data_IF_925242647451
#
_entry.id   IF_925242647451
#
_cell.length_a   1.000
_cell.length_b   1.000
_cell.length_c   1.000
_cell.angle_alpha   90.00
_cell.angle_beta   90.00
_cell.angle_gamma   90.00
#
_symmetry.space_group_name_H-M   'P 1'
#
loop_
_entity.id
_entity.type
_entity.pdbx_description
1 polymer ?
#
# COMPACT_ATOMS: atom_id res chain seq x y z
N UNK A 1 -9.29 -5.96 12.81
CA UNK A 1 -8.86 -5.67 11.73
C UNK A 1 -8.17 -4.32 11.21
N UNK A 2 -8.88 -3.10 10.90
CA UNK A 2 -8.54 -1.91 10.53
C UNK A 2 -7.56 -1.48 11.56
N UNK A 3 -8.23 -1.60 12.72
CA UNK A 3 -7.10 -0.34 13.88
C UNK A 3 -6.03 -1.01 14.27
N UNK A 4 -5.20 -2.42 14.17
CA UNK A 4 -3.94 -3.18 13.92
C UNK A 4 -3.30 -2.66 13.02
N UNK A 5 -3.53 -2.22 11.67
CA UNK A 5 -3.26 -2.51 10.42
C UNK A 5 -1.94 -0.93 10.16
N UNK A 6 -2.66 0.19 10.87
CA UNK A 6 -2.01 1.75 11.17
C UNK A 6 -0.16 1.25 11.31
N UNK A 7 0.17 0.36 12.49
CA UNK A 7 1.49 0.06 12.86
C UNK A 7 2.23 -0.05 11.32
N UNK A 8 1.52 -1.02 10.49
CA UNK A 8 2.59 -1.78 9.22
C UNK A 8 3.03 -0.29 8.76
N UNK A 9 2.41 0.82 8.07
CA UNK A 9 2.98 1.91 7.52
C UNK A 9 3.50 3.00 8.66
N UNK A 10 3.26 2.98 9.64
CA UNK A 10 4.52 3.43 10.59
C UNK A 10 5.65 2.72 10.66
N UNK A 11 5.85 1.09 10.49
CA UNK A 11 7.02 0.91 10.87
C UNK A 11 7.92 1.10 9.22
N UNK A 12 7.26 1.26 8.17
CA UNK A 12 8.01 1.29 6.80
C UNK A 12 8.15 2.77 7.34
N UNK A 13 7.88 4.29 7.25
CA UNK A 13 8.39 5.24 8.14
C UNK A 13 9.06 5.54 8.93
N UNK A 14 8.92 4.87 10.08
CA UNK A 14 9.59 5.20 10.79
C UNK A 14 11.15 4.28 11.28
N UNK A 15 10.84 3.01 10.76
CA UNK A 15 11.98 2.14 10.44
C UNK A 15 13.22 2.25 9.04
N UNK A 16 12.39 2.82 8.55
CA UNK A 16 12.92 3.45 6.71
C UNK A 16 13.11 1.96 5.56
N UNK A 17 11.61 1.23 5.90
CA UNK A 17 11.57 0.43 5.32
C UNK A 17 11.28 0.71 3.31
N UNK A 18 11.35 -0.27 2.16
CA UNK A 18 10.72 -0.18 1.02
C UNK A 18 9.52 -0.65 1.32
N UNK A 19 8.79 0.54 0.53
CA UNK A 19 7.45 0.25 0.46
C UNK A 19 6.98 0.20 -1.41
N UNK A 20 6.56 -0.89 -2.35
CA UNK A 20 6.47 -0.77 -3.23
C UNK A 20 5.56 0.01 -3.74
N UNK A 21 4.03 0.30 -2.83
CA UNK A 21 3.33 0.89 -3.21
C UNK A 21 3.54 2.70 -3.38
N UNK A 22 4.26 3.36 -1.78
CA UNK A 22 4.72 4.41 -1.74
C UNK A 22 6.25 4.83 -3.47
N UNK A 23 6.55 3.43 -3.26
CA UNK A 23 7.45 3.94 -4.44
C UNK A 23 6.92 4.35 -6.05
N UNK A 24 5.59 3.42 -6.10
CA UNK A 24 4.61 4.33 -7.39
C UNK A 24 4.65 5.45 -7.10
N UNK A 25 4.64 6.87 -6.05
CA UNK A 25 4.40 8.08 -6.24
C UNK A 25 5.80 8.72 -6.50
N UNK A 26 6.93 8.25 -5.65
CA UNK A 26 8.06 8.69 -4.85
C UNK A 26 8.97 9.15 -6.29
N UNK A 27 8.89 7.86 -6.77
CA UNK A 27 9.69 7.43 -8.15
C UNK A 27 9.18 8.23 -9.42
N UNK A 28 7.97 8.31 -9.48
CA UNK A 28 6.75 8.88 -10.56
C UNK A 28 7.51 10.54 -10.72
N UNK A 29 7.39 11.05 -9.12
CA UNK A 29 7.48 12.62 -9.35
C UNK A 29 8.67 12.51 -9.58
N UNK A 30 10.18 11.58 -8.93
CA UNK A 30 11.48 12.12 -8.97
C UNK A 30 11.61 12.25 -10.72
N UNK A 31 10.93 11.17 -11.38
CA UNK A 31 10.99 11.50 -12.96
C UNK A 31 10.32 12.31 -13.62
N UNK A 32 9.12 12.77 -13.16
CA UNK A 32 8.72 14.06 -13.56
C UNK A 32 9.04 15.10 -13.41
N UNK A 33 10.23 15.17 -12.36
CA UNK A 33 10.91 16.38 -12.25
C UNK A 33 12.53 16.60 -12.40
N UNK A 34 12.34 15.05 -13.60
CA UNK A 34 13.75 14.83 -14.62
C UNK A 34 15.36 14.26 -13.29
N UNK A 35 14.71 14.23 -12.00
CA UNK A 35 15.70 13.65 -11.49
C UNK A 35 16.32 12.39 -11.23
N UNK A 36 15.59 11.58 -11.99
CA UNK A 36 15.95 9.92 -12.17
C UNK A 36 15.51 10.11 -13.58
N UNK A 37 16.05 8.81 -14.25
CA UNK A 37 15.78 8.21 -15.24
C UNK A 37 14.47 7.23 -15.27
N UNK A 38 14.04 7.19 -16.49
CA UNK A 38 12.85 6.21 -16.35
C UNK A 38 13.06 4.62 -16.42
N UNK A 39 14.71 4.16 -16.45
CA UNK A 39 15.37 3.09 -15.68
C UNK A 39 15.69 2.72 -14.66
N UNK A 40 15.60 4.06 -13.66
CA UNK A 40 15.80 3.78 -12.09
C UNK A 40 14.57 4.14 -11.59
N UNK A 41 13.32 4.42 -12.26
CA UNK A 41 11.84 4.49 -12.02
C UNK A 41 11.43 3.05 -12.12
N UNK A 42 11.81 2.03 -13.41
CA UNK A 42 11.14 0.77 -13.62
C UNK A 42 11.91 -0.20 -12.72
N UNK A 43 13.31 -0.21 -12.59
CA UNK A 43 14.32 -0.97 -11.85
C UNK A 43 13.67 -0.60 -10.48
N UNK A 44 13.45 0.39 -9.62
CA UNK A 44 13.22 0.70 -8.19
C UNK A 44 11.75 -0.74 -8.42
N UNK A 45 11.06 -0.16 -8.92
CA UNK A 45 9.73 -1.09 -8.63
C UNK A 45 9.64 -1.56 -8.59
N UNK A 46 10.67 -2.61 -9.76
CA UNK A 46 10.80 -4.21 -9.93
C UNK A 46 11.32 -4.67 -9.10
N UNK A 47 12.37 -3.74 -8.53
CA UNK A 47 13.62 -4.14 -7.30
C UNK A 47 12.38 -4.39 -5.48
N UNK A 48 11.85 -3.00 -5.51
CA UNK A 48 10.77 -3.45 -4.28
C UNK A 48 9.74 -4.32 -4.26
N UNK A 49 9.30 -4.25 -5.63
CA UNK A 49 7.82 -5.00 -5.54
C UNK A 49 8.60 -6.84 -5.08
N UNK A 50 9.74 -7.11 -5.95
CA UNK A 50 10.41 -8.29 -5.44
C UNK A 50 10.82 -8.54 -4.32
N UNK A 51 11.45 -7.22 -3.70
CA UNK A 51 11.73 -8.14 -2.09
C UNK A 51 10.17 -7.52 -1.35
N UNK A 52 9.53 -6.65 -1.53
CA UNK A 52 8.14 -7.06 -0.87
C UNK A 52 7.69 -8.25 -1.05
N UNK A 53 7.67 -9.05 -2.11
CA UNK A 53 6.88 -10.27 -2.68
C UNK A 53 7.99 -11.27 -1.61
N UNK A 54 9.61 -11.22 -1.64
CA UNK A 54 10.29 -12.36 -1.10
C UNK A 54 10.13 -12.03 0.54
N UNK A 55 9.94 -10.66 1.28
CA UNK A 55 9.85 -10.20 2.36
C UNK A 55 8.35 -10.86 2.78
N UNK A 56 7.47 -10.81 2.07
CA UNK A 56 6.22 -11.01 2.86
C UNK A 56 6.38 -12.99 2.69
N UNK A 57 6.75 -13.30 1.71
CA UNK A 57 6.88 -14.75 1.70
C UNK A 57 7.32 -15.44 2.89
N UNK A 58 9.32 -14.64 3.09
CA UNK A 58 9.94 -15.51 4.62
C UNK A 58 8.90 -14.70 5.56
N UNK A 59 8.04 -14.13 5.63
CA UNK A 59 7.37 -13.53 7.12
C UNK A 59 6.73 -15.07 7.47
N UNK A 60 5.33 -15.12 5.84
CA UNK A 60 4.90 -16.08 6.30
C UNK A 60 5.08 -17.66 6.74
N UNK A 61 6.05 -17.96 5.81
CA UNK A 61 6.65 -19.13 6.00
C UNK A 61 7.55 -19.35 7.73
N UNK A 62 7.91 -18.17 8.21
CA UNK A 62 7.92 -17.85 9.71
C UNK A 62 6.87 -18.25 10.82
N UNK A 63 5.60 -17.34 10.43
CA UNK A 63 4.53 -17.50 11.05
C UNK A 63 3.65 -18.38 10.91
N UNK A 64 3.64 -19.57 10.00
CA UNK A 64 2.78 -20.37 9.31
C UNK A 64 4.09 -21.60 10.04
N UNK A 65 5.18 -21.56 10.49
CA UNK A 65 6.02 -22.50 11.14
C UNK A 65 6.32 -22.51 12.59
N UNK A 66 6.03 -21.30 13.06
CA UNK A 66 5.84 -20.59 14.35
C UNK A 66 4.00 -20.98 15.13
N UNK A 67 3.29 -21.73 14.06
CA UNK A 67 1.93 -22.29 14.10
C UNK A 67 1.18 -21.66 14.20
N UNK A 68 1.53 -20.17 13.46
CA UNK A 68 -0.24 -19.81 12.87
C UNK A 68 -0.69 -19.09 14.11
N UNK A 69 -0.42 -19.06 15.01
CA UNK A 69 -1.11 -18.38 16.38
C UNK A 69 -2.72 -18.70 16.39
N UNK A 70 -3.81 -17.61 16.69
CA UNK A 70 -4.89 -18.22 16.90
C UNK A 70 -5.99 -17.94 15.15
N UNK A 71 -4.96 -17.52 14.09
CA UNK A 71 -5.32 -17.45 12.93
C UNK A 71 -5.10 -18.94 11.92
N UNK A 72 -4.34 -20.04 12.41
CA UNK A 72 -4.08 -21.27 12.12
C UNK A 72 -5.12 -21.99 12.58
N UNK A 73 -4.86 -21.66 13.82
CA UNK A 73 -5.40 -22.86 14.89
C UNK A 73 -7.02 -22.89 15.31
N UNK A 74 -7.45 -21.98 15.42
CA UNK A 74 -8.55 -21.85 15.66
C UNK A 74 -9.86 -22.01 14.48
N UNK A 75 -9.71 -22.93 13.63
CA UNK A 75 -10.71 -23.44 12.62
C UNK A 75 -10.92 -21.98 11.73
N UNK A 76 -9.90 -20.96 11.16
CA UNK A 76 -9.90 -19.98 10.60
C UNK A 76 -10.35 -19.73 9.67
N UNK A 77 -11.64 -20.12 10.05
CA UNK A 77 -12.88 -19.76 8.35
C UNK A 77 -12.60 -18.63 7.53
N UNK A 78 -12.37 -17.75 9.10
CA UNK A 78 -11.88 -15.90 8.60
C UNK A 78 -11.15 -15.73 7.27
N UNK A 79 -10.03 -16.00 7.94
CA UNK A 79 -8.69 -15.97 6.75
C UNK A 79 -8.72 -16.93 5.43
N UNK A 80 -9.45 -17.67 5.27
CA UNK A 80 -9.76 -18.71 3.93
C UNK A 80 -10.74 -18.17 3.35
N UNK A 81 -11.93 -17.56 4.07
CA UNK A 81 -13.08 -16.14 3.59
C UNK A 81 -12.63 -15.63 3.25
N UNK A 82 -11.64 -14.70 3.56
CA UNK A 82 -10.90 -13.36 2.96
C UNK A 82 -10.24 -14.03 1.79
N UNK A 83 -9.49 -14.92 1.86
CA UNK A 83 -8.18 -15.25 0.53
C UNK A 83 -9.01 -15.80 -0.40
N UNK A 84 -10.16 -16.44 -0.42
CA UNK A 84 -11.09 -17.17 -1.43
C UNK A 84 -11.79 -15.49 -1.96
N UNK A 85 -12.41 -15.33 -0.98
CA UNK A 85 -13.06 -13.36 -1.66
C UNK A 85 -12.02 -13.08 -2.76
N UNK A 86 -10.87 -12.77 -2.06
CA UNK A 86 -9.80 -12.21 -2.73
C UNK A 86 -9.05 -12.28 -4.02
N UNK A 87 -8.93 -13.83 -3.92
CA UNK A 87 -8.45 -14.54 -5.12
C UNK A 87 -9.25 -14.81 -5.90
N UNK A 88 -10.67 -14.38 -6.18
CA UNK A 88 -11.34 -15.07 -6.96
C UNK A 88 -12.61 -14.03 -7.33
N UNK A 89 -12.17 -12.76 -7.32
CA UNK A 89 -13.37 -11.61 -7.61
C UNK A 89 -12.70 -11.07 -9.00
N UNK A 90 -13.79 -10.44 -9.55
CA UNK A 90 -13.76 -9.98 -10.66
C UNK A 90 -12.59 -8.80 -10.91
N UNK A 91 -11.47 -8.70 -12.01
CA UNK A 91 -10.44 -8.30 -12.44
C UNK A 91 -10.83 -7.01 -11.98
N UNK A 92 -12.35 -6.05 -12.82
CA UNK A 92 -11.73 -4.88 -12.47
C UNK A 92 -12.06 -4.02 -10.96
N UNK A 93 -12.89 -5.18 -10.31
CA UNK A 93 -13.21 -4.96 -9.05
C UNK A 93 -11.78 -4.96 -8.30
N UNK A 94 -10.76 -5.56 -8.44
CA UNK A 94 -9.17 -5.63 -7.66
C UNK A 94 -9.32 -4.61 -8.38
N UNK A 95 -8.83 -4.15 -9.70
CA UNK A 95 -8.45 -3.11 -10.35
C UNK A 95 -8.61 -1.85 -9.31
N UNK A 96 -9.82 -1.12 -9.21
CA UNK A 96 -10.62 -0.73 -8.81
C UNK A 96 -10.27 -0.09 -7.37
N UNK A 97 -10.67 -0.68 -6.64
CA UNK A 97 -10.66 -1.13 -4.90
C UNK A 97 -8.69 -1.50 -4.90
N UNK A 98 -7.95 -1.49 -5.67
CA UNK A 98 -6.39 -1.44 -5.82
C UNK A 98 -6.25 0.39 -5.82
N UNK A 99 -6.70 1.06 -6.71
CA UNK A 99 -6.52 2.11 -7.18
C UNK A 99 -6.98 3.51 -5.67
N UNK A 100 -8.40 2.67 -5.12
CA UNK A 100 -8.79 3.34 -3.76
C UNK A 100 -7.58 3.16 -2.86
N UNK A 101 -7.36 1.99 -2.57
CA UNK A 101 -6.56 1.31 -1.91
C UNK A 101 -4.58 2.77 -1.50
N UNK A 102 -4.28 2.68 -2.77
CA UNK A 102 -3.14 2.88 -2.93
C UNK A 102 -2.80 5.07 -3.20
N UNK A 103 -4.30 5.12 -3.08
CA UNK A 103 -4.36 6.69 -3.23
C UNK A 103 -4.30 7.39 -1.49
N UNK A 104 -5.06 5.99 -0.60
CA UNK A 104 -5.20 6.57 0.53
C UNK A 104 -3.15 6.43 1.38
N UNK A 105 -2.82 4.76 0.86
CA UNK A 105 -1.36 5.00 1.39
C UNK A 105 -0.42 5.93 0.90
N UNK A 106 -0.51 6.43 -0.47
CA UNK A 106 0.12 7.64 -0.99
C UNK A 106 0.17 8.66 -0.02
N UNK A 107 -1.44 9.42 -0.33
CA UNK A 107 -2.17 9.87 0.40
C UNK A 107 -1.28 10.23 1.97
N UNK A 108 -1.33 9.18 2.73
CA UNK A 108 -0.33 8.85 4.58
C UNK A 108 0.81 9.00 4.31
N UNK A 109 1.77 8.71 3.19
CA UNK A 109 3.08 9.49 3.47
C UNK A 109 3.57 10.64 2.94
N UNK A 110 2.50 11.27 1.76
CA UNK A 110 2.64 12.69 1.60
C UNK A 110 2.45 13.92 2.80
N UNK A 111 1.62 13.18 3.69
CA UNK A 111 0.94 13.88 4.92
C UNK A 111 2.33 13.62 5.52
N UNK A 112 3.02 12.55 5.85
CA UNK A 112 3.65 12.20 7.27
C UNK A 112 4.80 13.15 6.27
N UNK A 113 5.32 12.85 5.15
CA UNK A 113 6.24 13.82 4.57
C UNK A 113 6.56 15.44 4.82
N UNK A 114 5.11 15.96 4.67
CA UNK A 114 5.03 17.14 5.37
C UNK A 114 4.83 17.57 6.80
N UNK A 115 4.59 16.60 7.57
CA UNK A 115 4.66 16.81 9.07
C UNK A 115 5.59 16.63 9.61
N UNK A 116 6.13 17.59 10.85
CA UNK A 116 6.78 17.66 11.29
C UNK A 116 7.03 17.43 13.11
N UNK A 117 5.40 16.84 13.41
CA UNK A 117 5.30 16.45 14.32
C UNK A 117 5.08 14.52 14.71
N UNK A 118 6.09 13.88 15.11
CA UNK A 118 5.40 12.03 14.72
C UNK A 118 4.30 11.82 15.11
N UNK A 119 3.84 12.36 16.32
CA UNK A 119 2.53 11.99 16.82
C UNK A 119 1.28 12.58 15.70
N UNK A 120 1.20 13.09 15.48
CA UNK A 120 0.29 13.72 14.34
C UNK A 120 0.82 13.05 12.51
N UNK A 121 2.17 12.45 12.70
CA UNK A 121 1.88 11.30 11.57
C UNK A 121 1.55 10.21 11.86
N UNK A 122 1.65 9.80 13.22
CA UNK A 122 1.50 8.31 13.28
C UNK A 122 -0.25 8.24 13.26
N UNK A 123 -1.11 9.42 13.46
CA UNK A 123 -2.38 9.71 13.59
C UNK A 123 -2.95 10.10 12.00
N UNK A 124 -2.34 10.57 11.06
CA UNK A 124 -2.61 10.61 9.93
C UNK A 124 -2.44 9.12 9.13
N UNK A 125 -1.44 8.70 9.22
CA UNK A 125 -0.94 7.36 8.83
C UNK A 125 -2.33 6.56 9.52
N UNK A 126 -2.66 6.37 10.92
CA UNK A 126 -3.76 5.02 11.38
C UNK A 126 -5.03 5.45 10.55
N UNK A 127 -5.56 6.78 10.27
CA UNK A 127 -6.77 7.41 9.95
C UNK A 127 -6.72 6.54 8.15
N UNK A 128 -5.78 6.93 7.60
CA UNK A 128 -5.78 6.52 6.01
C UNK A 128 -5.54 5.17 6.08
N UNK A 129 -4.62 4.31 7.24
CA UNK A 129 -4.73 2.64 7.08
C UNK A 129 -5.85 2.10 7.40
N UNK A 130 -6.90 2.73 8.34
CA UNK A 130 -8.05 2.37 8.93
C UNK A 130 -8.96 2.23 7.95
N UNK A 131 -9.44 3.45 7.09
CA UNK A 131 -10.15 3.66 6.03
C UNK A 131 -10.14 2.45 4.78
N UNK A 132 -9.11 2.44 4.49
CA UNK A 132 -8.77 1.20 3.56
C UNK A 132 -8.94 0.00 3.68
N UNK A 133 -8.76 -0.36 5.00
CA UNK A 133 -8.80 -1.79 5.31
C UNK A 133 -10.41 -1.75 6.17
N UNK A 134 -11.07 -1.15 6.64
CA UNK A 134 -12.05 -1.03 6.63
C UNK A 134 -13.46 -1.40 5.38
N UNK A 135 -12.95 -0.21 4.33
CA UNK A 135 -13.74 -0.38 3.34
C UNK A 135 -13.43 -1.55 1.91
N UNK A 136 -12.58 -2.92 2.99
CA UNK A 136 -12.37 -3.87 1.94
C UNK A 136 -11.21 -3.40 0.61
N UNK A 137 -10.61 -2.63 0.49
CA UNK A 137 -9.73 -2.27 -0.58
C UNK A 137 -8.55 -2.56 -0.67
N UNK A 138 -7.57 -3.10 -1.65
CA UNK A 138 -7.01 -3.94 -1.93
C UNK A 138 -5.82 -3.39 -1.70
N UNK A 139 -4.68 -3.84 -1.46
CA UNK A 139 -2.77 -3.54 -1.67
C UNK A 139 -2.24 -4.80 -1.76
N UNK A 140 -1.36 -4.38 -2.81
CA UNK A 140 -0.71 -5.57 -3.03
C UNK A 140 0.37 -6.19 -2.28
N UNK A 141 0.93 -5.49 -1.64
CA UNK A 141 1.99 -6.04 -0.98
C UNK A 141 1.87 -6.66 0.68
N UNK A 142 0.24 -6.16 1.17
CA UNK A 142 -0.47 -6.83 1.89
C UNK A 142 -1.22 -8.30 1.63
N UNK A 143 -1.60 -8.18 0.22
CA UNK A 143 -2.04 -9.10 -0.16
C UNK A 143 -0.91 -10.95 -0.20
N UNK A 144 0.00 -10.47 -0.75
CA UNK A 144 1.11 -11.18 -0.93
C UNK A 144 1.71 -11.93 0.33
N UNK A 145 1.61 -11.24 1.64
CA UNK A 145 1.50 -11.95 2.79
C UNK A 145 0.21 -12.96 3.17
N UNK A 146 -1.08 -12.14 3.10
CA UNK A 146 -2.06 -13.11 3.82
C UNK A 146 -2.69 -13.91 2.60
N UNK A 147 -2.11 -13.92 1.38
CA UNK A 147 -2.83 -14.88 0.35
C UNK A 147 -1.36 -15.91 0.83
N UNK A 148 -0.27 -15.59 0.86
CA UNK A 148 0.56 -16.75 1.12
C UNK A 148 0.55 -17.85 2.04
N UNK A 149 0.30 -16.71 3.21
CA UNK A 149 -0.35 -17.49 4.85
C UNK A 149 -1.43 -18.63 4.53
N UNK A 150 -2.30 -18.15 3.56
CA UNK A 150 -3.49 -18.34 3.57
C UNK A 150 -3.21 -20.36 1.95
N UNK A 151 -2.33 -20.09 1.65
CA UNK A 151 -1.84 -21.11 0.66
C UNK A 151 -0.60 -21.98 1.60
N UNK A 152 -0.50 -21.43 2.79
CA UNK A 152 0.70 -22.53 3.20
C UNK A 152 -0.08 -23.45 4.41
N UNK A 153 -1.55 -22.62 4.73
CA UNK A 153 -2.18 -23.41 5.66
C UNK A 153 -3.31 -24.23 4.92
N UNK A 154 -4.10 -24.86 5.79
CA UNK A 154 -5.34 -26.17 4.92
C UNK A 154 -6.09 -25.39 4.96
N UNK A 155 -6.07 -25.11 3.07
CA UNK A 155 -6.76 -24.51 2.29
C UNK A 155 -7.84 -25.20 1.00
N UNK A 156 -8.93 -24.65 0.95
CA UNK A 156 -10.10 -24.82 0.05
C UNK A 156 -8.97 -24.97 -1.19
N UNK A 157 -9.96 -25.46 -2.45
CA UNK A 157 -9.33 -25.57 -3.99
C UNK A 157 -9.67 -24.14 -4.35
N UNK A 158 -10.29 -23.05 -3.41
CA UNK A 158 -10.12 -22.04 -3.91
C UNK A 158 -9.70 -21.20 -3.80
N UNK A 159 -8.38 -21.21 -3.14
CA UNK A 159 -7.18 -21.02 -2.55
C UNK A 159 -6.25 -21.92 -3.28
N UNK A 160 -5.41 -20.78 -4.42
CA UNK A 160 -4.50 -21.81 -5.03
C UNK A 160 -3.50 -20.67 -5.80
N UNK A 161 -2.37 -20.87 -6.32
CA UNK A 161 -1.66 -20.08 -6.84
C UNK A 161 -2.03 -19.08 -8.23
N UNK A 162 -2.98 -19.66 -9.14
CA UNK A 162 -3.83 -18.79 -10.35
C UNK A 162 -4.40 -17.90 -9.71
N UNK A 163 -5.07 -18.21 -8.50
CA UNK A 163 -5.50 -17.04 -7.53
C UNK A 163 -4.74 -15.76 -7.21
N UNK A 164 -3.80 -16.19 -6.48
CA UNK A 164 -2.63 -15.79 -5.88
C UNK A 164 -2.27 -14.67 -7.14
N UNK A 165 -1.96 -15.38 -8.11
CA UNK A 165 -1.45 -14.53 -9.80
C UNK A 165 -2.62 -13.23 -9.77
N UNK A 166 -4.02 -13.85 -10.17
CA UNK A 166 -4.74 -12.88 -10.83
C UNK A 166 -4.86 -12.10 -9.79
N UNK A 167 -5.03 -12.10 -8.88
CA UNK A 167 -4.70 -11.18 -7.48
C UNK A 167 -3.73 -10.17 -7.63
N UNK A 168 -3.11 -10.60 -7.21
CA UNK A 168 -1.14 -9.60 -7.39
C UNK A 168 -1.10 -8.40 -8.62
N UNK A 169 -1.73 -9.78 -9.77
CA UNK A 169 -1.42 -8.80 -11.08
C UNK A 169 -2.67 -8.19 -11.41
N UNK A 170 -3.42 -7.55 -10.90
CA UNK A 170 -4.76 -6.75 -11.14
C UNK A 170 -4.65 -5.63 -9.61
N UNK A 171 -4.21 -5.99 -8.56
CA UNK A 171 -4.19 -5.28 -7.55
C UNK A 171 -2.81 -4.92 -7.53
N UNK A 172 -1.44 -4.74 -8.14
CA UNK A 172 -0.32 -4.36 -8.55
C UNK A 172 -0.92 -2.82 -9.71
N UNK A 173 -1.61 -3.29 -10.88
CA UNK A 173 -1.93 -2.38 -12.11
C UNK A 173 -2.50 -1.51 -10.79
N UNK A 174 -3.62 -1.60 -10.44
CA UNK A 174 -4.39 -0.58 -9.65
C UNK A 174 -3.80 0.30 -8.82
N UNK A 175 -2.80 -0.22 -8.41
CA UNK A 175 -1.91 0.20 -6.90
C UNK A 175 -0.86 1.11 -7.94
N UNK A 176 -0.27 0.88 -8.75
CA UNK A 176 0.46 2.00 -9.86
C UNK A 176 -0.31 2.62 -10.37
N UNK A 177 -1.26 2.51 -10.95
CA UNK A 177 -2.00 3.73 -11.75
C UNK A 177 -2.29 4.78 -10.15
N UNK A 178 -2.69 4.22 -9.20
CA UNK A 178 -3.34 5.36 -8.11
C UNK A 178 -1.78 6.58 -7.74
N UNK A 179 -1.12 5.50 -7.45
CA UNK A 179 0.59 5.98 -6.94
C UNK A 179 1.35 7.28 -8.12
N UNK A 180 0.71 6.59 -9.25
CA UNK A 180 1.78 7.25 -10.14
C UNK A 180 0.90 8.71 -11.27
N UNK A 181 -0.32 7.97 -11.67
CA UNK A 181 -1.14 9.06 -12.09
C UNK A 181 -1.75 10.05 -11.23
N UNK A 182 -2.47 9.11 -10.36
CA UNK A 182 -3.20 10.26 -9.31
C UNK A 182 -2.37 11.15 -7.65
N UNK A 183 -1.48 10.23 -7.64
CA UNK A 183 -0.28 11.08 -6.48
C UNK A 183 0.78 11.41 -7.13
N UNK A 184 1.32 10.86 -7.93
CA UNK A 184 2.44 11.31 -8.08
C UNK A 184 2.34 12.48 -9.25
N UNK A 185 2.29 12.10 -10.85
CA UNK A 185 1.56 13.21 -11.78
C UNK A 185 0.29 14.27 -11.06
N UNK A 186 -0.72 14.53 -10.53
CA UNK A 186 -1.51 15.23 -9.98
C UNK A 186 -0.76 16.15 -8.90
N UNK A 187 -0.02 15.39 -7.84
CA UNK A 187 0.57 16.87 -7.20
C UNK A 187 2.02 17.31 -7.76
N UNK A 188 2.56 16.38 -8.93
CA UNK A 188 3.50 17.05 -9.66
C UNK A 188 3.18 18.48 -10.54
N UNK A 189 1.64 17.91 -11.11
CA UNK A 189 0.87 19.04 -11.98
C UNK A 189 0.46 20.44 -11.12
N UNK A 190 -0.43 20.10 -9.74
CA UNK A 190 -0.70 21.29 -8.62
C UNK A 190 0.56 21.84 -8.65
N UNK A 191 1.50 21.51 -8.13
CA UNK A 191 2.92 22.32 -7.76
C UNK A 191 3.30 23.09 -8.89
N UNK A 192 2.71 22.71 -9.90
CA UNK A 192 3.27 24.02 -11.44
C UNK A 192 2.26 25.07 -11.66
N UNK A 193 0.81 24.95 -10.74
CA UNK A 193 0.28 25.57 -11.38
C UNK A 193 0.81 27.35 -9.94
N UNK A 194 0.65 28.48 -10.91
CA UNK A 194 0.96 30.11 -10.00
C UNK A 194 -0.04 29.83 -9.01
N UNK A 195 0.58 30.31 -7.86
CA UNK A 195 -0.11 30.26 -6.33
C UNK A 195 -0.66 31.51 -6.72
N UNK A 196 -2.30 31.65 -6.01
CA UNK A 196 -2.73 32.86 -5.74
C UNK A 196 -1.90 33.50 -4.94
N UNK A 197 -1.56 35.36 -5.37
CA UNK A 197 -0.65 35.72 -4.62
C UNK A 197 -1.53 36.19 -3.31
N UNK A 198 -0.95 35.39 -2.33
CA UNK A 198 -1.62 35.65 -0.78
C UNK A 198 -1.18 37.02 -0.40
N UNK A 199 -2.64 37.56 -0.57
CA UNK A 199 -2.14 39.39 0.06
C UNK A 199 -1.38 39.32 1.55
N UNK A 200 -0.61 40.15 1.43
CA UNK A 200 0.53 40.42 2.58
C UNK A 200 -0.63 40.26 3.99
N UNK A 201 -0.55 39.04 4.90
CA UNK A 201 -0.98 38.89 5.81
C UNK A 201 -1.15 40.56 6.73
N UNK A 202 -2.08 41.10 7.04
CA UNK A 202 -2.09 42.09 7.73
C UNK A 202 -1.19 41.90 9.04
N UNK A 203 0.00 42.72 9.06
CA UNK A 203 0.50 42.72 9.81
C UNK A 203 -0.47 43.46 11.82
N UNK A 204 -0.30 42.82 13.00
CA UNK A 204 -1.59 43.14 13.98
C UNK A 204 -0.62 44.89 14.26
N UNK A 205 -1.57 45.86 13.89
CA UNK A 205 -1.34 46.84 14.30
C UNK A 205 -0.70 47.16 15.89
N UNK A 206 0.13 47.38 16.58
CA UNK A 206 0.85 47.42 17.53
C UNK A 206 -0.14 48.27 18.57
#
# INVERSE_FOLDING_TARGET
MGASFGIALTLVIFAGSDLFTGHTMFMTLGALRRRISLTDLSSSWAMTWLGNLAGAALLAVIFVVGGGGAMLHSKSQFLMTVATAKMNAPAIELFARAILCNWLVCLALWMAARMTNDTAKCVAIFWCLFAFIASGFEHSVANMTLLTIALLGNHPDTVNYAGLAHNLTWVTLGNIVSGALFMGAGYWFASRMPQPDLAPSMEPAE
#
